data_IF_063192988787
#
_entry.id   IF_063192988787
#
_cell.length_a   1.000
_cell.length_b   1.000
_cell.length_c   1.000
_cell.angle_alpha   90.00
_cell.angle_beta   90.00
_cell.angle_gamma   90.00
#
_symmetry.space_group_name_H-M   'P 1'
#
loop_
_entity.id
_entity.type
_entity.pdbx_description
1 polymer ?
#
# COMPACT_ATOMS: atom_id res chain seq x y z
N UNK A 1 -12.71 21.02 -0.50
CA UNK A 1 -11.65 19.72 -0.91
C UNK A 1 -11.00 19.61 0.70
N UNK A 2 -9.90 19.14 1.41
CA UNK A 2 -9.72 18.50 2.65
C UNK A 2 -8.32 18.49 1.85
N UNK A 3 -7.62 18.06 1.03
CA UNK A 3 -6.56 18.00 1.18
C UNK A 3 -5.78 18.19 -0.78
N UNK A 4 -5.23 18.50 -0.95
CA UNK A 4 -4.15 18.93 -2.33
C UNK A 4 -2.55 18.40 -2.81
N UNK A 5 -2.44 17.91 -3.71
CA UNK A 5 -1.31 17.67 -4.16
C UNK A 5 -1.08 18.42 -5.37
N UNK A 6 -0.18 18.94 -5.94
CA UNK A 6 -0.30 19.76 -7.24
C UNK A 6 1.56 19.43 -7.45
N UNK A 7 1.48 18.87 -8.25
CA UNK A 7 2.78 18.57 -9.08
C UNK A 7 3.92 18.39 -8.51
N UNK A 8 3.94 17.52 -7.59
CA UNK A 8 4.61 17.18 -6.80
C UNK A 8 5.48 15.64 -7.13
N UNK A 9 6.90 16.18 -6.74
CA UNK A 9 7.97 15.63 -7.52
C UNK A 9 8.75 15.08 -5.69
N UNK A 10 9.39 13.45 -5.89
CA UNK A 10 9.82 12.98 -4.94
C UNK A 10 10.97 12.35 -5.71
N UNK A 11 12.61 12.11 -4.80
CA UNK A 11 13.61 11.34 -5.39
C UNK A 11 14.33 11.24 -4.16
N UNK A 12 15.28 10.24 -4.02
CA UNK A 12 16.09 9.45 -2.92
C UNK A 12 17.13 9.50 -4.01
N UNK A 13 18.64 9.87 -3.75
CA UNK A 13 19.60 10.07 -4.84
C UNK A 13 19.15 9.93 -6.35
N UNK A 14 19.24 9.08 -7.31
CA UNK A 14 19.21 8.97 -8.55
C UNK A 14 18.06 8.48 -8.91
N UNK A 15 17.33 7.71 -7.55
CA UNK A 15 15.89 7.33 -8.18
C UNK A 15 14.55 8.16 -7.87
N UNK A 16 13.84 8.24 -8.98
CA UNK A 16 12.95 9.43 -8.80
C UNK A 16 11.33 8.32 -8.70
N UNK A 17 11.16 8.65 -7.21
CA UNK A 17 9.73 7.98 -6.80
C UNK A 17 8.26 8.61 -7.10
N UNK A 18 8.43 9.89 -7.29
CA UNK A 18 7.09 10.41 -7.89
C UNK A 18 7.72 11.59 -8.23
N UNK A 19 6.75 12.43 -9.71
CA UNK A 19 7.47 12.86 -10.90
C UNK A 19 6.29 13.70 -11.62
N UNK A 20 5.95 14.53 -11.08
CA UNK A 20 5.30 15.55 -11.06
C UNK A 20 3.43 14.70 -10.61
N UNK A 21 3.66 14.73 -10.00
CA UNK A 21 1.79 13.76 -9.39
C UNK A 21 1.05 14.71 -8.71
N UNK A 22 0.16 14.78 -9.15
CA UNK A 22 -1.25 15.74 -8.51
C UNK A 22 -2.53 14.41 -7.99
N UNK A 23 -2.93 14.87 -6.98
CA UNK A 23 -3.89 14.18 -6.16
C UNK A 23 -4.97 15.22 -5.78
N UNK A 24 -5.86 14.69 -5.08
CA UNK A 24 -7.02 15.44 -4.09
C UNK A 24 -7.79 14.67 -3.24
N UNK A 25 -8.06 15.25 -2.05
CA UNK A 25 -8.89 14.26 -1.22
C UNK A 25 -10.02 15.47 -0.93
N UNK A 26 -10.94 13.98 -1.02
CA UNK A 26 -12.71 14.91 -0.18
C UNK A 26 -12.94 14.08 0.91
N UNK A 27 -14.24 15.10 1.39
CA UNK A 27 -15.10 14.98 2.44
C UNK A 27 -15.13 13.36 2.04
N UNK A 28 -15.30 12.15 2.98
CA UNK A 28 -15.89 10.70 2.71
C UNK A 28 -15.07 10.14 1.82
N UNK A 29 -14.07 10.70 1.04
CA UNK A 29 -13.38 9.59 0.27
C UNK A 29 -12.87 8.82 0.84
N UNK A 30 -12.71 7.74 -0.06
CA UNK A 30 -11.94 6.39 0.73
C UNK A 30 -11.38 5.69 -0.61
N UNK A 31 -9.41 6.24 -0.09
CA UNK A 31 -8.74 5.78 -1.47
C UNK A 31 -7.71 4.90 -1.17
N UNK A 32 -7.66 3.62 -1.60
CA UNK A 32 -6.72 2.65 -1.44
C UNK A 32 -5.47 2.94 -3.18
N UNK A 33 -4.30 2.99 -1.70
CA UNK A 33 -2.94 3.41 -2.30
C UNK A 33 -2.01 1.85 -3.21
N UNK A 34 -2.09 1.62 -4.10
CA UNK A 34 -1.34 0.27 -4.52
C UNK A 34 -0.19 0.67 -5.44
N UNK A 35 0.65 -0.21 -5.90
CA UNK A 35 1.36 -0.24 -6.77
C UNK A 35 2.57 -1.59 -6.37
N UNK A 36 3.85 -1.97 -7.04
CA UNK A 36 5.04 -2.15 -6.87
C UNK A 36 5.68 -2.06 -5.77
N UNK A 37 6.36 -2.98 -5.02
CA UNK A 37 7.10 -2.62 -3.77
C UNK A 37 8.46 -1.53 -4.05
N UNK A 38 8.45 -0.56 -3.06
CA UNK A 38 9.54 0.02 -3.52
C UNK A 38 8.91 1.32 -4.47
N UNK A 39 7.84 1.17 -5.35
CA UNK A 39 6.95 2.33 -5.92
C UNK A 39 6.86 3.52 -5.54
N UNK A 40 7.53 3.94 -4.01
CA UNK A 40 7.32 5.37 -3.42
C UNK A 40 5.16 5.48 -2.78
N UNK A 41 5.03 4.69 -2.76
CA UNK A 41 3.17 4.43 -1.77
C UNK A 41 3.90 4.89 -0.36
N UNK A 42 4.56 4.38 0.56
CA UNK A 42 4.51 4.75 2.02
C UNK A 42 5.82 6.26 1.81
N UNK A 43 6.41 6.66 0.97
CA UNK A 43 6.51 7.82 0.62
C UNK A 43 5.80 9.09 0.10
N UNK A 44 4.82 8.73 -0.56
CA UNK A 44 3.20 9.50 -1.10
C UNK A 44 2.42 9.70 0.22
N UNK A 45 2.33 8.67 1.38
CA UNK A 45 1.56 8.48 2.42
C UNK A 45 2.41 9.58 3.30
N UNK A 46 3.61 9.41 3.61
CA UNK A 46 4.88 10.53 4.22
C UNK A 46 4.52 12.17 3.73
N UNK A 47 4.60 12.13 2.52
CA UNK A 47 4.38 13.32 1.74
C UNK A 47 2.98 13.85 1.97
N UNK A 48 1.99 13.31 2.54
CA UNK A 48 0.45 13.64 2.01
C UNK A 48 0.35 14.49 3.76
N UNK A 49 0.94 13.00 4.88
CA UNK A 49 0.75 13.22 6.47
C UNK A 49 1.68 14.87 6.22
N UNK A 50 2.77 15.49 5.97
CA UNK A 50 3.42 16.14 6.39
C UNK A 50 4.42 16.14 6.97
N UNK A 51 4.86 14.19 7.19
CA UNK A 51 5.92 14.19 7.53
C UNK A 51 7.03 13.95 6.91
N UNK A 52 7.33 14.47 5.47
CA UNK A 52 8.04 14.74 4.58
C UNK A 52 7.92 15.88 3.49
N UNK A 53 9.09 16.57 3.06
CA UNK A 53 8.65 17.31 2.29
C UNK A 53 8.99 17.10 0.57
N UNK A 54 8.08 17.71 -0.27
CA UNK A 54 8.52 17.44 -1.69
C UNK A 54 9.43 17.88 -2.13
N UNK A 55 10.29 17.52 -2.98
CA UNK A 55 11.39 17.87 -3.30
C UNK A 55 11.26 19.12 -4.57
N UNK A 56 9.35 19.39 -5.12
CA UNK A 56 8.73 19.86 -5.78
C UNK A 56 7.67 20.04 -5.77
N UNK A 57 6.99 20.56 -6.23
CA UNK A 57 5.53 20.92 -6.17
C UNK A 57 4.80 21.14 -4.79
N UNK A 58 3.56 21.30 -4.40
CA UNK A 58 2.95 21.08 -3.04
C UNK A 58 2.11 20.71 -2.76
N UNK A 59 1.83 20.31 -1.25
CA UNK A 59 1.04 19.67 -0.55
C UNK A 59 0.05 20.41 0.37
N UNK A 60 -1.32 20.52 0.86
CA UNK A 60 -1.73 21.33 1.02
C UNK A 60 -3.25 20.85 1.95
N UNK A 61 -2.63 20.95 3.08
CA UNK A 61 -4.37 20.59 3.52
C UNK A 61 -4.83 21.75 3.74
N UNK A 62 -6.39 22.02 3.95
CA UNK A 62 -7.39 22.59 3.85
C UNK A 62 -7.35 23.53 5.67
N UNK A 63 -7.09 24.57 6.02
CA UNK A 63 -7.35 25.33 7.49
C UNK A 63 -8.13 24.44 8.13
N UNK A 64 -7.89 24.58 9.20
CA UNK A 64 -8.58 23.65 10.59
C UNK A 64 -8.60 22.26 10.13
N UNK A 65 -8.79 21.52 9.10
CA UNK A 65 -8.62 19.90 9.18
C UNK A 65 -7.82 19.31 9.77
N UNK A 66 -8.22 18.18 11.02
CA UNK A 66 -7.82 17.65 11.45
C UNK A 66 -7.00 16.35 11.16
N UNK A 67 -5.80 15.99 10.69
CA UNK A 67 -5.08 14.50 10.22
C UNK A 67 -4.51 14.10 11.20
N UNK A 68 -4.82 12.47 10.82
CA UNK A 68 -3.66 11.60 11.75
C UNK A 68 -3.38 10.91 10.96
N UNK A 69 -2.18 10.05 11.05
CA UNK A 69 -1.09 9.38 10.59
C UNK A 69 -0.84 8.42 11.06
N UNK A 70 -0.80 7.09 10.52
CA UNK A 70 -0.41 5.65 11.22
C UNK A 70 1.04 5.14 9.97
N UNK A 71 2.20 5.21 10.64
CA UNK A 71 3.45 5.11 9.66
C UNK A 71 3.63 3.31 10.05
N UNK A 72 3.77 3.49 9.06
CA UNK A 72 4.14 1.46 8.63
C UNK A 72 5.17 0.92 10.01
N UNK A 73 6.41 1.77 10.21
CA UNK A 73 6.91 1.53 12.11
C UNK A 73 6.57 2.59 12.98
N UNK A 74 5.68 2.42 13.58
CA UNK A 74 5.52 3.69 14.67
C UNK A 74 6.64 3.58 15.82
N UNK A 75 6.98 4.72 16.08
CA UNK A 75 8.20 4.87 17.40
C UNK A 75 7.31 5.79 18.21
N UNK A 76 7.53 4.81 19.43
CA UNK A 76 7.17 5.54 20.61
C UNK A 76 8.17 6.38 21.08
N UNK A 77 8.00 7.68 21.79
CA UNK A 77 9.31 8.02 22.67
C UNK A 77 8.64 7.49 24.28
N UNK A 78 9.46 7.52 25.35
CA UNK A 78 9.61 7.78 27.23
C UNK A 78 8.84 6.56 27.10
N UNK A 79 8.65 6.68 28.73
CA UNK A 79 7.91 5.18 29.69
C UNK A 79 6.83 5.40 30.04
N UNK A 80 5.88 6.18 28.84
CA UNK A 80 4.55 6.36 29.28
C UNK A 80 3.64 4.78 29.23
N UNK A 81 2.67 4.78 29.70
CA UNK A 81 1.75 3.58 29.55
C UNK A 81 0.87 3.91 28.22
N UNK A 82 0.50 2.46 28.08
CA UNK A 82 -0.77 2.65 26.74
C UNK A 82 -1.55 3.54 26.54
N UNK A 83 -2.16 3.96 27.04
CA UNK A 83 -3.49 4.67 28.03
C UNK A 83 -2.92 6.29 27.45
N UNK A 84 -1.51 6.74 27.98
CA UNK A 84 -1.32 7.85 27.91
C UNK A 84 -0.60 8.12 26.48
N UNK A 85 0.20 6.80 25.74
CA UNK A 85 0.57 6.90 24.50
C UNK A 85 -0.45 7.31 23.42
N UNK A 86 -1.82 6.58 23.80
CA UNK A 86 -3.42 6.69 22.93
C UNK A 86 -3.68 8.40 22.85
N UNK A 87 -3.73 8.98 24.25
CA UNK A 87 -3.84 9.88 24.54
C UNK A 87 -3.23 11.03 24.19
N UNK A 88 -1.69 11.24 23.79
CA UNK A 88 -0.86 12.22 23.42
C UNK A 88 -1.51 12.90 22.76
N UNK A 89 -1.33 14.11 23.40
CA UNK A 89 -1.05 15.32 21.99
C UNK A 89 -2.81 15.74 22.16
N UNK A 90 -3.68 15.24 22.78
CA UNK A 90 -5.58 15.63 22.63
C UNK A 90 -5.08 16.75 24.21
N UNK A 91 -6.17 17.88 23.61
CA UNK A 91 -6.63 18.74 24.89
C UNK A 91 -6.62 17.98 25.81
N UNK A 92 -7.30 18.64 26.82
CA UNK A 92 -8.47 17.93 27.71
C UNK A 92 -9.66 17.84 27.61
N UNK A 93 -10.96 18.56 26.99
CA UNK A 93 -11.41 17.95 26.27
C UNK A 93 -11.60 16.74 26.00
N UNK A 94 -11.19 17.22 24.84
CA UNK A 94 -10.66 15.75 23.62
C UNK A 94 -10.36 14.43 24.74
N UNK A 95 -9.46 14.81 25.28
CA UNK A 95 -9.35 13.55 26.01
C UNK A 95 -10.34 12.97 27.04
N UNK A 96 -10.85 13.22 27.46
CA UNK A 96 -12.07 13.08 28.58
C UNK A 96 -12.96 11.90 26.94
N UNK A 97 -12.98 12.47 26.56
CA UNK A 97 -14.22 11.94 25.37
C UNK A 97 -13.47 10.33 24.60
N UNK A 98 -12.27 11.05 24.01
CA UNK A 98 -11.09 10.33 23.27
C UNK A 98 -10.82 8.98 24.60
N UNK A 99 -10.60 8.98 25.87
CA UNK A 99 -10.59 7.64 26.51
C UNK A 99 -11.23 6.46 26.70
N UNK A 100 -12.64 7.15 26.75
CA UNK A 100 -13.66 5.58 26.52
C UNK A 100 -13.65 5.26 25.49
N UNK A 101 -13.31 5.37 24.51
CA UNK A 101 -13.12 5.29 22.81
C UNK A 101 -11.85 4.92 22.69
N UNK A 102 -10.55 5.22 23.26
CA UNK A 102 -9.40 4.43 22.94
C UNK A 102 -9.21 3.40 23.84
N UNK A 103 -9.85 2.89 25.25
CA UNK A 103 -10.18 2.17 26.16
C UNK A 103 -10.81 0.83 24.85
N UNK A 104 -12.05 0.83 24.44
CA UNK A 104 -12.70 -0.14 23.29
C UNK A 104 -12.12 -0.07 22.17
N UNK A 105 -11.25 0.56 21.39
CA UNK A 105 -10.62 0.49 19.92
C UNK A 105 -9.27 -0.47 20.74
N UNK A 106 -8.83 -0.27 21.92
CA UNK A 106 -7.25 -1.35 22.30
C UNK A 106 -7.62 -2.39 22.45
N UNK A 107 -8.98 -2.36 23.56
CA UNK A 107 -9.83 -4.15 23.78
C UNK A 107 -10.15 -4.83 22.34
N UNK A 108 -10.09 -4.23 21.88
CA UNK A 108 -10.86 -4.58 20.16
C UNK A 108 -9.50 -5.09 19.79
N UNK A 109 -8.69 -4.43 19.35
CA UNK A 109 -7.11 -4.52 19.31
C UNK A 109 -6.36 -5.37 20.00
N UNK A 110 -6.99 -6.33 21.25
CA UNK A 110 -6.31 -7.32 21.90
C UNK A 110 -5.16 -6.92 22.77
N UNK A 111 -5.63 -5.64 22.93
CA UNK A 111 -4.75 -4.38 24.33
C UNK A 111 -5.32 -4.17 25.14
N UNK A 112 -5.25 -5.14 26.72
CA UNK A 112 -6.24 -5.00 27.50
C UNK A 112 -5.09 -4.26 28.74
N UNK A 113 -3.97 -4.02 28.67
CA UNK A 113 -2.95 -4.04 29.39
C UNK A 113 -2.84 -2.25 29.58
N UNK A 114 -3.93 -1.28 29.98
CA UNK A 114 -3.52 0.20 29.55
C UNK A 114 -2.39 0.90 30.45
N UNK A 115 -2.09 0.21 31.87
CA UNK A 115 -1.30 0.88 32.68
C UNK A 115 0.51 0.33 32.40
N UNK A 116 0.81 -0.61 30.92
CA UNK A 116 1.87 -1.44 30.99
C UNK A 116 2.56 -0.19 30.22
N UNK A 117 3.92 0.07 30.19
CA UNK A 117 4.72 0.39 29.50
C UNK A 117 4.86 0.35 28.37
N UNK A 118 4.80 1.31 27.05
CA UNK A 118 4.75 0.99 26.01
C UNK A 118 6.57 0.89 25.53
N UNK A 119 7.11 0.66 26.78
CA UNK A 119 8.59 0.07 26.19
C UNK A 119 8.63 -1.36 26.14
N UNK A 120 7.76 -2.27 27.29
CA UNK A 120 7.68 -3.46 27.04
C UNK A 120 6.97 -4.39 26.44
N UNK A 121 6.24 -3.39 25.21
CA UNK A 121 5.39 -3.95 23.70
C UNK A 121 6.09 -4.38 23.19
N UNK A 122 5.36 -5.82 22.53
CA UNK A 122 6.26 -6.46 21.46
C UNK A 122 5.56 -5.64 20.29
N UNK A 123 6.67 -5.94 18.88
CA UNK A 123 6.36 -5.27 17.80
C UNK A 123 4.63 -5.46 17.45
N UNK A 124 4.30 -6.22 17.48
CA UNK A 124 2.95 -6.31 17.18
C UNK A 124 2.11 -5.34 17.81
N UNK A 125 1.77 -5.67 19.27
CA UNK A 125 1.59 -4.68 20.21
C UNK A 125 1.99 -3.30 20.08
N UNK A 126 3.22 -2.77 19.82
CA UNK A 126 3.20 -1.34 19.07
C UNK A 126 2.42 -0.92 18.57
N UNK A 127 2.46 -1.78 17.23
CA UNK A 127 1.67 -1.65 15.92
C UNK A 127 0.06 -1.36 16.33
N UNK A 128 -0.76 -2.56 17.37
CA UNK A 128 -1.94 -2.06 17.39
C UNK A 128 -1.98 -0.93 18.40
N UNK A 129 -1.51 -0.35 19.28
CA UNK A 129 -1.31 0.65 20.22
C UNK A 129 -1.58 1.58 19.51
N UNK A 130 -0.32 1.88 18.82
CA UNK A 130 -0.36 2.97 17.39
C UNK A 130 -1.47 3.48 16.11
N UNK A 131 -2.23 1.82 15.72
CA UNK A 131 -3.84 2.09 15.36
C UNK A 131 -4.55 2.73 16.20
N UNK A 132 -4.99 1.93 17.40
CA UNK A 132 -5.56 2.83 18.50
C UNK A 132 -5.61 3.93 18.74
N UNK A 133 -4.15 4.59 18.93
CA UNK A 133 -3.79 6.16 18.98
C UNK A 133 -4.56 7.28 17.88
N UNK A 134 -4.66 6.31 16.56
CA UNK A 134 -4.66 7.27 15.22
C UNK A 134 -6.66 7.20 14.84
N UNK A 135 -7.01 5.87 15.65
CA UNK A 135 -8.68 5.68 15.48
C UNK A 135 -9.21 6.81 16.44
N UNK A 136 -8.49 6.57 17.70
CA UNK A 136 -9.11 7.11 18.62
C UNK A 136 -9.41 8.86 18.66
N UNK A 137 -8.37 9.55 17.84
CA UNK A 137 -8.34 10.70 17.69
C UNK A 137 -9.35 11.04 16.68
N UNK A 138 -9.95 12.60 17.06
CA UNK A 138 -10.73 13.30 16.34
C UNK A 138 -10.29 13.99 15.52
N UNK A 139 -10.45 13.43 13.91
CA UNK A 139 -9.68 13.52 12.81
C UNK A 139 -10.78 13.54 11.78
N UNK A 140 -10.80 14.28 10.17
CA UNK A 140 -11.10 14.83 9.39
C UNK A 140 -10.58 13.62 8.07
N UNK A 141 -9.21 13.43 8.14
CA UNK A 141 -8.59 12.67 7.21
C UNK A 141 -7.89 11.64 8.77
N UNK A 142 -7.89 10.48 7.86
CA UNK A 142 -6.97 9.55 8.55
C UNK A 142 -5.99 8.55 7.11
N UNK A 143 -4.70 8.75 7.49
CA UNK A 143 -3.97 7.79 6.44
C UNK A 143 -3.31 6.66 7.62
N UNK A 144 -3.57 5.18 6.50
CA UNK A 144 -3.15 4.36 7.27
C UNK A 144 -1.75 4.29 6.24
N UNK A 145 -0.78 3.03 6.76
CA UNK A 145 0.22 2.54 6.07
C UNK A 145 0.39 1.11 6.99
N UNK A 146 -0.20 0.15 6.08
CA UNK A 146 -0.36 -1.51 6.36
C UNK A 146 -1.35 -1.79 7.47
N UNK A 147 -2.26 -0.90 7.84
CA UNK A 147 -3.18 -1.19 9.27
C UNK A 147 -3.58 -2.62 9.44
N UNK A 148 -3.64 -3.57 8.24
CA UNK A 148 -4.12 -4.84 8.63
C UNK A 148 -2.97 -5.59 9.00
N UNK A 149 -1.75 -5.22 9.01
CA UNK A 149 -0.79 -5.82 9.34
C UNK A 149 -0.29 -6.33 11.08
N UNK A 150 -0.17 -7.18 11.55
CA UNK A 150 0.04 -7.96 13.14
C UNK A 150 -1.53 -7.78 13.39
N UNK A 151 -2.94 -8.00 12.61
CA UNK A 151 -4.06 -8.25 13.13
C UNK A 151 -4.34 -9.47 13.14
N UNK A 152 -5.32 -10.08 13.77
CA UNK A 152 -6.01 -11.41 13.26
C UNK A 152 -7.13 -10.86 12.79
N UNK A 153 -7.68 -12.30 12.41
CA UNK A 153 -9.19 -12.22 11.51
C UNK A 153 -10.11 -10.87 12.06
N UNK A 154 -10.42 -11.66 13.44
CA UNK A 154 -11.42 -10.87 14.22
C UNK A 154 -11.48 -9.14 13.96
N UNK A 155 -9.75 -8.71 14.77
CA UNK A 155 -9.84 -7.51 14.65
C UNK A 155 -9.49 -7.00 13.47
N UNK A 156 -9.00 -7.29 12.12
CA UNK A 156 -9.35 -7.41 10.87
C UNK A 156 -10.93 -6.57 9.99
N UNK A 157 -11.72 -8.20 10.73
CA UNK A 157 -13.11 -7.91 10.18
C UNK A 157 -13.63 -6.26 11.04
N UNK A 158 -13.51 -6.69 12.60
CA UNK A 158 -13.63 -5.12 13.24
C UNK A 158 -13.25 -3.59 12.54
N UNK A 159 -11.86 -3.70 12.02
CA UNK A 159 -12.07 -2.88 11.07
C UNK A 159 -11.94 -2.39 10.37
N UNK A 160 -12.50 -3.23 9.65
CA UNK A 160 -12.73 -2.89 8.18
C UNK A 160 -14.49 -2.23 8.40
N UNK A 161 -15.33 -2.82 9.57
CA UNK A 161 -16.91 -2.09 9.82
C UNK A 161 -16.18 -0.73 10.66
N UNK A 162 -15.80 -0.60 11.05
CA UNK A 162 -15.07 0.78 11.75
C UNK A 162 -15.01 1.60 10.79
N UNK A 163 -14.15 1.59 9.81
CA UNK A 163 -13.35 2.17 8.62
C UNK A 163 -14.63 2.33 7.46
N UNK A 164 -15.75 1.33 7.19
CA UNK A 164 -16.46 1.62 6.53
C UNK A 164 -17.58 2.54 7.30
N UNK A 165 -18.18 2.78 8.36
CA UNK A 165 -18.90 3.26 8.91
C UNK A 165 -18.12 4.80 9.10
N UNK A 166 -17.42 5.08 9.43
CA UNK A 166 -16.01 6.42 9.30
C UNK A 166 -16.47 7.46 8.30
N UNK A 167 -16.94 8.81 8.36
CA UNK A 167 -17.36 9.32 7.58
C UNK A 167 -16.14 10.65 7.21
N UNK A 168 -15.08 10.29 7.70
CA UNK A 168 -13.75 11.28 7.31
C UNK A 168 -13.61 10.73 6.46
N UNK A 169 -12.33 11.26 5.40
CA UNK A 169 -11.48 10.67 4.61
C UNK A 169 -10.68 10.10 4.87
N UNK A 170 -10.10 8.85 4.22
CA UNK A 170 -9.66 8.00 4.37
C UNK A 170 -8.34 7.42 3.38
N UNK A 171 -7.20 7.70 3.04
CA UNK A 171 -5.80 7.17 2.31
C UNK A 171 -5.84 5.86 3.11
N UNK A 172 -4.91 5.29 2.44
CA UNK A 172 -4.61 3.92 2.62
C UNK A 172 -3.86 2.54 2.06
N UNK A 173 -2.55 2.21 2.67
CA UNK A 173 -2.28 1.22 1.41
C UNK A 173 -1.97 0.12 2.60
N UNK A 174 -2.20 -0.87 1.70
CA UNK A 174 -2.55 -2.13 2.30
C UNK A 174 -1.97 -3.48 0.96
N UNK A 175 -1.73 -4.46 1.40
CA UNK A 175 -1.29 -5.42 0.46
C UNK A 175 -3.06 -6.65 0.34
N UNK A 176 -3.75 -6.36 1.92
CA UNK A 176 -5.13 -7.21 1.76
C UNK A 176 -6.10 -6.63 0.93
N UNK A 177 -6.28 -7.60 -0.52
CA UNK A 177 -6.87 -6.89 -1.54
C UNK A 177 -8.62 -6.82 -0.85
N UNK A 178 -9.20 -8.22 -0.14
CA UNK A 178 -10.47 -8.00 0.22
C UNK A 178 -10.84 -7.08 1.13
N UNK A 179 -9.78 -6.45 1.97
CA UNK A 179 -9.84 -5.55 2.74
C UNK A 179 -10.11 -3.85 2.03
N UNK A 180 -9.04 -3.91 0.78
CA UNK A 180 -9.75 -2.73 -0.37
C UNK A 180 -10.97 -3.00 -0.94
N UNK A 181 -11.57 -4.27 -1.30
CA UNK A 181 -12.30 -3.91 -2.09
C UNK A 181 -13.86 -3.19 -1.22
N UNK A 182 -13.69 -3.91 0.35
CA UNK A 182 -14.95 -3.78 0.82
C UNK A 182 -14.76 -1.93 1.21
N UNK A 183 -13.74 -1.79 1.70
CA UNK A 183 -13.57 -0.14 2.01
C UNK A 183 -14.00 0.85 0.94
N UNK A 184 -12.71 1.03 0.02
CA UNK A 184 -12.43 1.82 -1.03
C UNK A 184 -13.50 2.17 -1.32
N UNK A 185 -13.72 3.67 -1.96
CA UNK A 185 -14.49 4.20 -3.54
C UNK A 185 -13.29 4.20 -4.52
N UNK A 186 -12.84 4.81 -4.66
CA UNK A 186 -11.13 5.20 -5.63
C UNK A 186 -9.92 4.58 -5.37
N UNK A 187 -9.57 4.39 -6.37
CA UNK A 187 -7.96 3.58 -6.30
C UNK A 187 -7.07 4.20 -6.88
N UNK A 188 -5.80 4.42 -6.24
CA UNK A 188 -4.64 5.05 -6.47
C UNK A 188 -3.08 4.05 -7.08
N UNK A 189 -2.99 4.33 -8.24
CA UNK A 189 -2.03 3.97 -8.44
C UNK A 189 -0.78 3.96 -8.91
N UNK A 190 0.35 3.80 -8.00
CA UNK A 190 1.96 4.09 -8.07
C UNK A 190 2.49 3.68 -8.79
N UNK A 191 2.70 4.03 -10.18
CA UNK A 191 3.44 3.01 -11.01
C UNK A 191 4.23 4.50 -11.94
N UNK A 192 6.07 3.36 -11.95
CA UNK A 192 6.72 3.75 -12.73
C UNK A 192 6.70 6.09 -12.56
N UNK A 193 7.10 6.28 -11.44
CA UNK A 193 7.07 7.41 -10.68
C UNK A 193 5.32 8.47 -11.00
N UNK A 194 4.19 7.69 -11.52
CA UNK A 194 3.18 8.33 -11.47
C UNK A 194 2.42 7.96 -10.91
N UNK A 195 0.90 8.71 -10.61
CA UNK A 195 -0.05 8.18 -10.40
C UNK A 195 -1.24 8.42 -11.05
N UNK A 196 -1.74 7.01 -10.77
CA UNK A 196 -2.67 6.69 -12.57
C UNK A 196 -4.55 6.49 -11.27
N UNK A 197 -5.41 7.40 -11.19
CA UNK A 197 -6.15 7.37 -9.99
C UNK A 197 -7.69 6.52 -11.04
N UNK A 198 -8.57 5.72 -10.46
CA UNK A 198 -9.75 4.90 -10.78
C UNK A 198 -10.48 5.08 -10.13
N UNK A 199 -11.48 5.16 -10.28
CA UNK A 199 -13.07 5.43 -9.59
C UNK A 199 -13.51 3.85 -9.64
N UNK A 200 -13.43 3.62 -8.31
CA UNK A 200 -14.22 2.32 -8.05
C UNK A 200 -13.12 1.50 -7.20
N UNK A 201 -13.80 -0.19 -6.46
CA UNK A 201 -13.28 -0.73 -6.16
C UNK A 201 -11.87 -1.50 -6.02
N UNK A 202 -11.67 -2.26 -6.24
CA UNK A 202 -10.29 -3.46 -6.44
C UNK A 202 -10.42 -3.77 -7.39
N UNK A 203 -11.96 -4.75 -7.85
CA UNK A 203 -12.15 -5.02 -8.62
C UNK A 203 -12.36 -4.23 -10.16
N UNK A 204 -13.07 -2.74 -9.89
CA UNK A 204 -13.08 -1.93 -10.88
C UNK A 204 -11.71 -1.72 -11.37
N UNK A 205 -10.58 -1.46 -10.68
CA UNK A 205 -9.87 -1.09 -10.72
C UNK A 205 -8.56 -1.89 -12.10
N UNK A 206 -8.91 -3.28 -11.20
CA UNK A 206 -8.01 -4.29 -12.47
C UNK A 206 -8.48 -4.66 -13.76
N UNK A 207 -10.32 -4.16 -13.84
CA UNK A 207 -10.77 -3.89 -15.28
C UNK A 207 -9.94 -2.88 -15.89
N UNK A 208 -10.39 -1.66 -15.54
CA UNK A 208 -9.81 -0.32 -16.01
C UNK A 208 -8.39 -0.38 -16.39
N UNK A 209 -7.57 -1.22 -15.61
CA UNK A 209 -6.13 -1.26 -15.29
C UNK A 209 -5.54 -1.86 -16.66
N UNK A 210 -6.60 -2.89 -16.57
CA UNK A 210 -6.22 -4.15 -18.48
C UNK A 210 -6.41 -3.30 -19.30
N UNK A 211 -7.49 -2.59 -19.29
CA UNK A 211 -8.10 -1.63 -20.74
C UNK A 211 -7.12 -0.91 -20.67
N UNK A 212 -6.72 0.17 -19.83
CA UNK A 212 -5.38 1.17 -20.05
C UNK A 212 -3.95 0.72 -20.26
N UNK A 213 -3.60 -0.58 -20.22
CA UNK A 213 -2.51 -1.21 -20.51
C UNK A 213 -2.98 -2.15 -21.72
N UNK A 214 -4.15 -2.24 -22.50
CA UNK A 214 -4.47 -2.72 -23.73
C UNK A 214 -4.09 -1.55 -24.96
N UNK A 215 -4.48 -0.82 -24.43
CA UNK A 215 -4.85 0.75 -25.46
C UNK A 215 -3.68 1.11 -25.29
N UNK A 216 -2.75 1.36 -24.26
CA UNK A 216 -0.86 1.45 -24.73
C UNK A 216 -0.13 0.46 -25.52
N UNK A 217 -0.52 -0.86 -25.30
CA UNK A 217 0.09 -1.77 -26.13
C UNK A 217 -0.83 -1.37 -27.66
N UNK A 218 -1.78 -0.96 -28.07
CA UNK A 218 -1.94 -0.84 -29.49
C UNK A 218 -1.42 0.38 -29.80
N UNK A 219 -1.30 1.61 -29.03
CA UNK A 219 -0.67 2.41 -28.98
C UNK A 219 0.76 2.31 -29.49
N UNK A 220 1.52 1.80 -28.23
CA UNK A 220 2.77 1.69 -28.79
C UNK A 220 3.08 0.42 -30.25
N UNK A 221 2.00 -0.29 -30.58
CA UNK A 221 2.36 -1.55 -31.97
C UNK A 221 2.17 -0.22 -32.72
N UNK A 222 1.10 0.05 -32.78
CA UNK A 222 0.74 1.79 -34.30
C UNK A 222 2.33 2.50 -34.43
N UNK A 223 2.55 2.77 -33.54
CA UNK A 223 4.37 3.75 -33.03
C UNK A 223 5.20 2.93 -33.75
N UNK A 224 5.19 1.85 -33.44
CA UNK A 224 6.38 0.71 -33.84
C UNK A 224 6.19 0.49 -35.86
N UNK A 225 4.62 0.23 -36.01
CA UNK A 225 4.50 0.22 -37.36
C UNK A 225 5.39 1.17 -38.02
N UNK A 226 4.21 2.89 -37.60
CA UNK A 226 5.12 3.83 -38.36
C UNK A 226 6.68 4.00 -38.21
N UNK A 227 7.22 3.74 -36.95
CA UNK A 227 8.78 3.97 -37.25
C UNK A 227 9.16 3.02 -38.08
N UNK A 228 8.53 1.99 -38.68
CA UNK A 228 9.54 0.75 -39.24
C UNK A 228 9.04 1.75 -40.37
N UNK A 229 8.18 1.90 -41.08
CA UNK A 229 7.82 2.21 -42.04
C UNK A 229 8.36 3.60 -42.53
N UNK A 230 8.79 4.71 -41.90
CA UNK A 230 9.69 5.69 -41.90
C UNK A 230 11.28 5.33 -41.72
N UNK A 231 11.35 4.17 -41.20
CA UNK A 231 12.59 3.73 -41.00
C UNK A 231 13.25 3.34 -42.44
N UNK A 232 12.16 2.61 -43.42
CA UNK A 232 12.31 1.95 -44.45
C UNK A 232 12.58 3.13 -45.69
N UNK A 233 11.75 4.23 -45.28
CA UNK A 233 11.96 5.49 -46.42
C UNK A 233 12.82 6.28 -46.03
N UNK A 234 13.46 6.27 -44.75
CA UNK A 234 14.90 6.79 -44.64
C UNK A 234 15.92 6.14 -45.10
N UNK A 235 16.07 4.81 -45.42
CA UNK A 235 17.03 3.85 -45.85
C UNK A 235 17.05 3.66 -47.53
N UNK A 236 15.99 3.92 -47.68
CA UNK A 236 15.75 4.29 -49.30
C UNK A 236 16.59 5.47 -49.71
N UNK A 237 17.54 5.60 -50.85
CA UNK A 237 18.17 6.34 -51.00
C UNK A 237 17.44 7.71 -52.05
N UNK A 238 17.69 9.26 -51.70
CA UNK A 238 16.65 9.64 -53.04
C UNK A 238 16.52 9.64 -54.08
N UNK A 239 15.47 9.29 -54.32
CA UNK A 239 14.66 8.74 -56.08
C UNK A 239 15.51 10.25 -57.09
N UNK A 240 16.05 9.89 -57.88
CA UNK A 240 16.78 10.91 -58.69
C UNK A 240 16.50 11.97 -59.00
N UNK A 241 17.41 12.93 -58.79
CA UNK A 241 17.19 14.79 -58.10
C UNK A 241 16.53 15.24 -57.13
N UNK A 242 15.89 14.48 -56.33
CA UNK A 242 15.04 14.79 -55.05
C UNK A 242 15.82 14.84 -53.59
N UNK A 243 16.09 16.43 -53.18
CA UNK A 243 16.22 15.74 -51.63
C UNK A 243 15.60 15.28 -50.52
N UNK A 244 15.47 14.18 -49.56
CA UNK A 244 14.73 13.75 -48.67
C UNK A 244 13.65 15.13 -48.22
N UNK A 245 12.46 15.05 -47.93
CA UNK A 245 11.47 16.09 -46.87
C UNK A 245 11.98 16.03 -45.68
N UNK A 246 12.63 17.20 -45.21
CA UNK A 246 13.13 17.56 -43.97
C UNK A 246 12.34 17.37 -43.13
N UNK A 247 10.80 17.95 -42.88
CA UNK A 247 9.98 17.62 -42.18
C UNK A 247 9.32 16.37 -41.83
N UNK A 248 9.67 15.38 -42.82
CA UNK A 248 9.58 14.39 -42.51
C UNK A 248 10.79 13.40 -41.86
N UNK A 249 12.15 13.77 -42.13
CA UNK A 249 12.90 13.91 -41.20
C UNK A 249 12.70 14.00 -39.57
N UNK A 250 12.57 14.95 -39.54
CA UNK A 250 12.37 15.76 -38.54
C UNK A 250 11.45 14.81 -37.66
N UNK A 251 9.95 14.44 -38.49
CA UNK A 251 8.86 13.64 -37.34
C UNK A 251 9.71 12.66 -37.31
N UNK A 252 10.67 11.92 -38.55
CA UNK A 252 11.07 10.67 -37.66
C UNK A 252 11.64 10.91 -36.56
N UNK A 253 12.88 11.53 -36.79
CA UNK A 253 13.58 11.36 -35.17
C UNK A 253 12.71 11.68 -33.83
N UNK A 254 11.60 12.80 -33.91
CA UNK A 254 10.60 13.00 -33.03
C UNK A 254 10.10 11.86 -32.89
N UNK A 255 9.55 10.60 -33.59
CA UNK A 255 8.85 9.34 -33.00
C UNK A 255 9.73 8.69 -32.68
N UNK A 256 11.57 8.38 -32.98
CA UNK A 256 12.16 7.65 -32.66
C UNK A 256 12.52 8.09 -31.01
N UNK A 257 12.71 9.04 -30.73
CA UNK A 257 13.02 9.84 -29.21
C UNK A 257 12.29 9.86 -28.72
N UNK A 258 11.09 9.28 -28.68
CA UNK A 258 9.60 9.16 -27.79
C UNK A 258 9.83 7.64 -27.31
N UNK A 259 10.14 7.44 -25.72
CA UNK A 259 10.91 6.03 -25.19
C UNK A 259 9.46 5.55 -25.16
N UNK A 260 9.09 4.27 -25.93
CA UNK A 260 7.79 3.33 -25.90
C UNK A 260 7.87 2.48 -23.63
N UNK A 261 6.75 2.39 -23.83
CA UNK A 261 6.63 1.44 -22.91
C UNK A 261 7.23 0.43 -22.13
N UNK A 262 8.60 0.64 -21.30
CA UNK A 262 9.49 -0.78 -20.53
C UNK A 262 8.92 -2.07 -21.07
N UNK A 263 9.11 -2.92 -21.89
CA UNK A 263 8.33 -4.14 -21.59
C UNK A 263 8.84 -4.66 -20.23
N UNK A 264 8.15 -4.97 -19.14
CA UNK A 264 8.47 -5.48 -18.06
C UNK A 264 8.54 -6.89 -18.32
N UNK A 265 10.07 -7.71 -18.09
CA UNK A 265 10.14 -9.02 -18.15
C UNK A 265 9.53 -9.71 -17.12
N UNK A 266 8.74 -10.34 -17.52
CA UNK A 266 8.04 -11.60 -16.17
C UNK A 266 9.35 -12.43 -16.44
N UNK A 267 9.46 -12.40 -14.77
CA UNK A 267 10.85 -13.71 -14.46
C UNK A 267 9.56 -14.69 -14.60
N UNK A 268 9.68 -15.55 -15.00
CA UNK A 268 9.42 -17.05 -15.36
C UNK A 268 9.89 -17.86 -13.83
N UNK A 269 9.72 -17.96 -12.27
CA UNK A 269 10.86 -18.78 -11.33
C UNK A 269 10.32 -20.40 -12.26
N UNK A 270 11.29 -20.47 -12.96
CA UNK A 270 10.85 -22.23 -13.27
C UNK A 270 11.92 -22.64 -11.99
N UNK A 271 11.22 -22.81 -10.93
CA UNK A 271 11.20 -24.10 -9.57
C UNK A 271 11.74 -25.22 -10.39
N UNK A 272 13.09 -25.70 -10.37
CA UNK A 272 13.03 -27.34 -10.67
C UNK A 272 12.37 -28.19 -9.65
N UNK A 273 11.58 -28.71 -9.89
CA UNK A 273 11.07 -29.58 -8.90
C UNK A 273 12.25 -30.71 -8.40
N UNK A 274 13.18 -31.13 -7.07
CA UNK A 274 13.77 -32.21 -6.79
C UNK A 274 12.72 -33.16 -6.82
N UNK A 275 13.59 -34.06 -6.54
CA UNK A 275 12.76 -35.32 -6.55
C UNK A 275 12.61 -35.90 -4.95
N UNK A 276 11.45 -34.98 -4.73
CA UNK A 276 11.27 -35.27 -3.25
C UNK A 276 10.84 -36.93 -2.72
N UNK A 277 10.71 -37.68 -2.17
CA UNK A 277 9.71 -39.09 -1.41
C UNK A 277 8.38 -38.48 -1.56
N UNK A 278 7.41 -39.71 -1.65
CA UNK A 278 5.94 -39.57 -1.36
C UNK A 278 5.68 -38.74 -0.29
N UNK A 279 6.19 -39.22 1.20
CA UNK A 279 6.06 -38.92 2.09
C UNK A 279 7.07 -37.57 2.34
N UNK A 280 6.86 -36.50 2.99
CA UNK A 280 7.93 -34.99 2.74
C UNK A 280 8.43 -34.97 4.32
N UNK A 281 6.77 -34.67 5.15
CA UNK A 281 7.11 -34.09 7.09
C UNK A 281 5.95 -35.21 7.08
N UNK A 282 6.38 -35.90 8.92
CA UNK A 282 5.42 -36.27 9.20
C UNK A 282 5.47 -36.45 10.88
N UNK A 283 4.76 -35.14 11.63
CA UNK A 283 4.57 -35.27 12.71
C UNK A 283 3.55 -36.06 13.72
N UNK A 284 4.13 -36.63 14.67
CA UNK A 284 3.23 -37.60 15.18
C UNK A 284 3.45 -37.36 17.13
N UNK A 285 2.37 -37.10 17.37
CA UNK A 285 1.93 -36.51 19.02
C UNK A 285 3.06 -35.05 19.27
N UNK A 286 2.94 -34.27 18.35
CA UNK A 286 3.73 -33.14 18.56
C UNK A 286 3.30 -32.23 19.85
N UNK A 287 3.88 -32.38 20.94
CA UNK A 287 3.45 -31.22 22.19
C UNK A 287 4.70 -30.52 22.63
N UNK A 288 4.27 -28.99 22.20
CA UNK A 288 5.11 -27.70 22.15
C UNK A 288 4.19 -26.82 23.67
N UNK A 289 4.69 -26.18 24.66
CA UNK A 289 4.72 -25.10 25.50
C UNK A 289 5.94 -24.03 25.37
N UNK A 290 5.22 -23.20 26.38
CA UNK A 290 6.18 -21.92 26.30
C UNK A 290 5.68 -21.25 27.56
N UNK A 291 6.62 -20.93 28.53
CA UNK A 291 6.16 -20.20 29.64
C UNK A 291 5.23 -21.11 30.89
N UNK A 292 5.20 -22.56 30.68
CA UNK A 292 3.66 -23.21 31.64
C UNK A 292 2.82 -23.26 30.75
N UNK A 293 2.42 -22.78 29.41
CA UNK A 293 1.12 -22.81 28.77
C UNK A 293 1.31 -23.37 27.33
N UNK A 294 0.78 -24.60 27.63
CA UNK A 294 1.17 -25.32 26.63
C UNK A 294 0.34 -25.24 24.98
N UNK A 295 0.86 -24.90 23.65
CA UNK A 295 0.33 -24.24 22.39
C UNK A 295 0.18 -25.11 21.84
N UNK A 296 0.69 -26.26 21.51
CA UNK A 296 0.45 -27.47 20.54
C UNK A 296 0.30 -28.56 21.55
N UNK A 297 -0.93 -29.38 20.94
CA UNK A 297 -0.94 -30.59 22.28
C UNK A 297 -0.87 -31.80 21.13
N UNK A 298 -0.54 -32.90 21.37
CA UNK A 298 -0.60 -34.46 20.25
C UNK A 298 -1.08 -33.85 18.85
N UNK A 299 -0.41 -33.18 18.46
CA UNK A 299 -0.53 -32.84 17.22
C UNK A 299 0.01 -33.84 15.83
N UNK A 300 -0.61 -34.73 15.46
CA UNK A 300 -0.14 -35.17 14.31
C UNK A 300 -0.90 -34.56 12.75
N UNK A 301 -0.09 -34.72 11.96
CA UNK A 301 0.28 -34.01 10.85
C UNK A 301 0.96 -34.79 9.62
N UNK A 302 0.65 -35.27 8.38
CA UNK A 302 1.46 -35.72 7.54
C UNK A 302 1.51 -34.86 6.16
N UNK A 303 2.37 -34.09 5.71
CA UNK A 303 2.74 -33.51 4.89
C UNK A 303 3.19 -34.65 3.31
N UNK A 304 2.57 -34.24 2.69
CA UNK A 304 2.26 -35.12 1.23
C UNK A 304 3.32 -33.91 0.34
N UNK A 305 4.08 -34.46 -0.76
CA UNK A 305 4.71 -34.21 -1.77
C UNK A 305 3.70 -32.28 -2.74
N UNK A 306 2.60 -32.78 -2.70
CA UNK A 306 1.95 -31.33 -3.36
C UNK A 306 0.76 -30.73 -2.86
N UNK A 307 0.88 -31.10 -0.94
CA UNK A 307 0.16 -30.70 -0.35
C UNK A 307 0.28 -29.25 -0.23
N UNK A 308 -1.07 -28.33 -0.07
CA UNK A 308 -0.91 -26.87 0.20
C UNK A 308 -1.68 -26.35 1.18
N UNK A 309 -1.42 -25.89 2.78
CA UNK A 309 -1.29 -25.96 3.92
C UNK A 309 -1.50 -24.65 4.33
N UNK A 310 -2.50 -24.32 5.00
CA UNK A 310 -2.80 -23.10 5.42
C UNK A 310 -2.93 -23.03 6.84
N UNK A 311 -2.12 -22.52 7.51
CA UNK A 311 -2.31 -22.59 9.41
C UNK A 311 -3.13 -20.78 9.82
N UNK A 312 -4.39 -21.54 10.29
CA UNK A 312 -5.25 -20.30 10.79
C UNK A 312 -5.24 -20.10 12.21
N UNK A 313 -5.44 -18.91 12.58
CA UNK A 313 -5.87 -19.39 14.11
C UNK A 313 -5.12 -17.37 14.72
N UNK A 314 -5.76 -17.11 16.02
CA UNK A 314 -5.83 -16.07 16.64
C UNK A 314 -4.26 -16.15 17.08
N UNK A 315 -3.94 -14.68 17.25
CA UNK A 315 -2.52 -13.77 17.60
C UNK A 315 -2.48 -14.66 18.68
N UNK A 316 -1.16 -15.13 19.23
CA UNK A 316 -0.45 -16.06 19.92
C UNK A 316 -1.22 -17.63 20.04
N UNK A 317 -1.66 -18.23 19.50
CA UNK A 317 -1.92 -19.32 19.35
C UNK A 317 -0.73 -20.43 19.15
N UNK A 318 0.12 -19.87 18.59
CA UNK A 318 1.62 -20.81 18.19
C UNK A 318 1.47 -21.45 16.59
N UNK A 319 0.74 -20.46 16.13
CA UNK A 319 1.09 -20.68 14.48
C UNK A 319 2.50 -20.47 13.83
N UNK A 320 3.29 -19.75 14.82
CA UNK A 320 4.84 -19.33 14.71
C UNK A 320 5.96 -20.54 15.46
#
# INVERSE_FOLDING_TARGET
>A
MLLSVEQVTKSYGDRVLLDGVSFYLERGDKVGIIGVNGAGKSTLLRLLAGAEEPDGGTVRLDPGVRMEYLPQNPVFQGERTVLEQVLLGLNDADRSLAEYEARTILNRLGVSRFEQSVGNLSGGERRRVALAAVLARPCDVLILDEPTNHLDNDMVLWLEDYLRAWKGALVMVTHDRYFLERIVGRMAEVEDGRLFTYEGNYDKYLERKAARLESERASERKRQAILRREYQWVMQGPTARGTKSRERLERYEALKAQSGPAEKSTLELNARASRLGKKTIECTGVTKGFGGRTVVRDFDCMLLRDDRIGIVGANGSGKS
#
